data_IF_857199813384
#
_entry.id   IF_857199813384
#
_cell.length_a   1.000
_cell.length_b   1.000
_cell.length_c   1.000
_cell.angle_alpha   90.00
_cell.angle_beta   90.00
_cell.angle_gamma   90.00
#
_symmetry.space_group_name_H-M   'P 1'
#
loop_
_entity.id
_entity.type
_entity.pdbx_description
1 polymer ?
#
# COMPACT_ATOMS: atom_id res chain seq x y z
N UNK A 1 12.43 28.99 15.74
CA UNK A 1 12.37 28.54 14.03
C UNK A 1 12.42 26.78 13.93
N UNK A 2 12.43 26.21 14.40
CA UNK A 2 12.51 25.15 14.14
C UNK A 2 11.11 23.73 13.91
N UNK A 3 10.19 25.02 14.77
CA UNK A 3 8.58 24.03 14.46
C UNK A 3 8.40 23.96 13.71
N UNK A 4 8.17 25.51 12.85
CA UNK A 4 7.11 25.29 11.34
C UNK A 4 8.07 24.31 10.12
N UNK A 5 8.90 24.16 10.29
CA UNK A 5 10.04 22.52 9.74
C UNK A 5 9.58 21.24 9.74
N UNK A 6 9.35 21.08 11.22
CA UNK A 6 8.89 19.92 11.74
C UNK A 6 6.99 19.81 11.19
N UNK A 7 6.33 20.64 11.44
CA UNK A 7 4.90 20.83 11.18
C UNK A 7 4.70 20.11 9.59
N UNK A 8 5.98 20.86 8.44
CA UNK A 8 5.94 21.03 7.10
C UNK A 8 5.89 19.05 7.18
N UNK A 9 7.46 18.66 7.38
CA UNK A 9 7.88 17.25 7.76
C UNK A 9 6.68 16.24 7.87
N UNK A 10 5.66 16.69 9.12
CA UNK A 10 4.62 16.21 9.68
C UNK A 10 3.56 15.83 8.75
N UNK A 11 3.71 16.64 8.31
CA UNK A 11 1.76 16.44 6.90
C UNK A 11 2.26 15.79 6.16
N UNK A 12 3.62 16.08 5.47
CA UNK A 12 4.05 15.37 4.38
C UNK A 12 3.71 13.97 4.75
N UNK A 13 4.58 13.13 5.97
CA UNK A 13 4.29 11.82 6.58
C UNK A 13 3.14 11.36 6.59
N UNK A 14 2.17 12.16 7.17
CA UNK A 14 0.69 11.89 7.12
C UNK A 14 -0.10 11.53 5.86
N UNK A 15 0.73 12.42 4.90
CA UNK A 15 -0.23 12.43 3.62
C UNK A 15 0.20 11.47 2.79
N UNK A 16 1.77 11.23 3.17
CA UNK A 16 2.32 9.88 2.39
C UNK A 16 1.30 8.23 2.78
N UNK A 17 1.11 8.26 4.42
CA UNK A 17 0.57 7.55 5.25
C UNK A 17 -0.43 7.19 4.76
N UNK A 18 -0.97 8.11 4.61
CA UNK A 18 -2.65 8.47 4.29
C UNK A 18 -2.81 7.48 2.39
N UNK A 19 -1.76 8.17 1.92
CA UNK A 19 -2.25 7.64 0.41
C UNK A 19 -1.49 5.85 0.53
N UNK A 20 -0.96 5.55 0.91
CA UNK A 20 -0.59 3.94 1.14
C UNK A 20 -1.47 3.11 1.90
N UNK A 21 -2.54 3.83 2.84
CA UNK A 21 -3.82 3.23 3.20
C UNK A 21 -4.39 2.97 2.15
N UNK A 22 -4.80 3.93 1.93
CA UNK A 22 -6.06 4.36 0.77
C UNK A 22 -5.49 2.87 -0.40
N UNK A 23 -4.04 3.16 -0.94
CA UNK A 23 -3.82 1.97 -1.70
C UNK A 23 -3.98 0.76 -1.38
N UNK A 24 -3.66 0.23 -0.06
CA UNK A 24 -4.11 -0.95 0.92
C UNK A 24 -5.81 -1.35 0.67
N UNK A 25 -6.42 -0.27 1.27
CA UNK A 25 -7.95 0.20 1.16
C UNK A 25 -8.42 -0.80 -0.41
N UNK A 26 -7.81 -0.40 -1.13
CA UNK A 26 -8.59 -0.72 -2.53
C UNK A 26 -8.12 -2.36 -2.91
N UNK A 27 -6.81 -2.88 -2.15
CA UNK A 27 -6.97 -4.19 -2.42
C UNK A 27 -7.97 -5.13 -1.47
N UNK A 28 -8.37 -4.42 -0.61
CA UNK A 28 -9.71 -5.14 0.63
C UNK A 28 -11.12 -4.54 -0.25
N UNK A 29 -10.91 -3.78 -0.85
CA UNK A 29 -12.44 -2.99 -0.94
C UNK A 29 -12.55 -3.78 -2.62
N UNK A 30 -11.60 -3.70 -3.24
CA UNK A 30 -12.13 -4.90 -5.10
C UNK A 30 -12.85 -6.12 -5.24
N UNK A 31 -12.95 -6.68 -3.94
CA UNK A 31 -13.88 -7.57 -3.80
C UNK A 31 -14.87 -7.76 -3.64
N UNK A 32 -15.78 -7.97 -4.73
CA UNK A 32 -17.50 -7.81 -4.68
C UNK A 32 -18.13 -9.39 -3.78
N UNK A 33 -16.97 -9.76 -3.30
CA UNK A 33 -17.70 -10.94 -2.98
C UNK A 33 -16.63 -11.32 -1.41
N UNK A 34 -16.56 -10.66 -0.64
CA UNK A 34 -15.98 -10.96 0.82
C UNK A 34 -14.77 -11.65 0.48
N UNK A 35 -13.34 -11.12 -0.54
CA UNK A 35 -12.03 -11.68 -0.42
C UNK A 35 -11.12 -10.36 0.18
N UNK A 36 -10.55 -10.67 0.94
CA UNK A 36 -9.37 -9.57 1.40
C UNK A 36 -8.48 -9.90 0.70
N UNK A 37 -7.71 -8.67 -0.24
CA UNK A 37 -6.43 -9.29 -0.74
C UNK A 37 -5.21 -8.67 0.15
N UNK A 38 -4.24 -8.90 0.44
CA UNK A 38 -3.07 -8.74 0.92
C UNK A 38 -1.43 -8.66 -0.09
N UNK A 39 -1.21 -7.40 0.00
CA UNK A 39 0.12 -7.16 -0.76
C UNK A 39 0.95 -8.48 -0.39
N UNK A 40 1.31 -8.49 0.80
CA UNK A 40 2.75 -9.24 1.11
C UNK A 40 4.13 -8.93 1.38
N UNK A 41 3.94 -7.84 0.60
CA UNK A 41 5.27 -7.23 0.29
C UNK A 41 5.62 -5.85 0.41
N UNK A 42 5.07 -5.39 1.41
CA UNK A 42 4.42 -3.93 1.92
C UNK A 42 6.05 -3.26 2.42
N UNK A 43 7.01 -2.75 1.28
CA UNK A 43 8.40 -2.21 2.21
C UNK A 43 8.36 -0.94 1.26
N UNK A 44 9.36 0.26 2.44
CA UNK A 44 9.36 1.58 1.68
C UNK A 44 9.78 1.64 -0.06
N UNK A 45 10.49 0.53 -0.08
CA UNK A 45 11.06 0.62 -2.26
C UNK A 45 9.94 0.18 -2.42
N UNK A 46 8.56 -0.41 -2.50
CA UNK A 46 7.62 -0.47 -3.35
C UNK A 46 6.57 0.70 -2.92
N UNK A 47 6.92 1.41 -2.52
CA UNK A 47 6.45 2.77 -2.32
C UNK A 47 6.70 3.80 -3.45
N UNK A 48 6.14 4.58 -4.38
CA UNK A 48 6.63 5.10 -4.91
C UNK A 48 5.86 6.42 -5.16
N UNK A 49 6.78 7.86 -4.52
CA UNK A 49 6.90 8.92 -4.47
C UNK A 49 6.80 9.69 -5.99
N UNK A 50 5.64 10.22 -6.58
CA UNK A 50 5.28 11.48 -7.33
C UNK A 50 5.77 12.41 -7.24
N UNK A 51 6.26 13.04 -8.29
CA UNK A 51 6.57 15.02 -8.20
C UNK A 51 5.73 15.80 -7.43
N UNK A 52 4.37 15.43 -7.15
CA UNK A 52 3.15 15.87 -6.57
C UNK A 52 3.56 15.26 -4.91
N UNK A 53 3.90 14.29 -4.62
CA UNK A 53 4.32 13.78 -3.02
C UNK A 53 3.04 13.22 -2.98
N UNK A 54 2.45 13.06 -3.97
CA UNK A 54 1.61 11.95 -3.85
C UNK A 54 2.17 10.12 -3.81
N UNK A 55 2.01 9.02 -2.86
CA UNK A 55 2.35 8.28 -2.57
C UNK A 55 1.51 6.48 -3.36
N UNK A 56 2.17 6.02 -4.02
CA UNK A 56 1.45 5.05 -4.73
C UNK A 56 1.68 3.39 -3.99
N UNK A 57 1.22 2.83 -4.14
CA UNK A 57 1.68 1.26 -3.61
C UNK A 57 1.79 0.57 -4.82
N UNK A 58 3.10 -0.35 -5.33
CA UNK A 58 3.43 -0.62 -5.99
C UNK A 58 4.03 -2.23 -6.03
N UNK A 59 4.18 -3.21 -7.09
CA UNK A 59 4.84 -4.56 -6.78
C UNK A 59 3.90 -5.56 -6.03
N UNK A 60 2.53 -5.60 -7.13
CA UNK A 60 1.58 -6.37 -6.43
C UNK A 60 1.90 -8.25 -6.64
N UNK A 61 3.23 -8.25 -7.23
CA UNK A 61 3.46 -9.63 -7.89
C UNK A 61 3.67 -10.83 -6.39
N UNK A 62 2.86 -10.63 -5.27
CA UNK A 62 2.90 -11.34 -4.17
C UNK A 62 1.67 -10.67 -3.60
N UNK A 63 0.63 -10.07 -4.15
CA UNK A 63 -0.63 -9.84 -3.43
C UNK A 63 -1.42 -11.51 -3.99
N UNK A 64 -1.74 -11.65 -2.69
CA UNK A 64 -3.03 -12.97 -2.62
C UNK A 64 -3.76 -12.92 -1.52
N UNK A 65 -5.05 -13.60 -1.79
CA UNK A 65 -6.69 -13.47 -1.18
C UNK A 65 -6.52 -14.37 -0.26
N UNK A 66 -6.80 -13.36 1.02
CA UNK A 66 -6.84 -13.81 2.30
C UNK A 66 -8.02 -14.69 2.51
N UNK A 67 -8.37 -15.85 1.98
CA UNK A 67 -9.18 -16.90 1.56
C UNK A 67 -9.32 -18.22 3.08
N UNK A 68 -9.73 -17.93 4.03
CA UNK A 68 -9.71 -18.46 5.29
C UNK A 68 -8.37 -19.92 5.11
N UNK A 69 -7.33 -19.94 5.41
CA UNK A 69 -6.42 -21.18 6.07
C UNK A 69 -5.99 -21.46 4.40
N UNK A 70 -5.67 -21.21 3.71
CA UNK A 70 -4.94 -21.92 2.67
C UNK A 70 -3.70 -21.40 1.88
N UNK A 71 -2.74 -21.09 1.76
CA UNK A 71 -1.43 -20.87 1.16
C UNK A 71 -1.78 -21.69 -0.11
N UNK A 72 -2.40 -21.10 -0.97
CA UNK A 72 -2.13 -21.03 -2.65
C UNK A 72 -0.87 -20.39 -3.49
N UNK A 73 -0.02 -20.94 -3.49
CA UNK A 73 1.47 -20.36 -4.42
C UNK A 73 0.36 -20.68 -5.46
N UNK A 74 0.18 -19.24 -5.86
CA UNK A 74 -0.03 -18.95 -7.09
C UNK A 74 1.23 -18.47 -7.77
N UNK A 75 2.21 -19.15 -8.31
CA UNK A 75 3.25 -18.98 -8.92
C UNK A 75 2.74 -17.98 -10.19
N UNK A 76 2.67 -16.81 -10.80
CA UNK A 76 1.96 -16.31 -11.68
C UNK A 76 3.20 -15.94 -13.09
N UNK A 77 4.23 -16.56 -13.52
CA UNK A 77 5.16 -16.82 -14.03
C UNK A 77 4.52 -16.50 -15.11
N UNK A 78 4.76 -14.41 -16.00
CA UNK A 78 4.72 -14.60 -17.57
C UNK A 78 5.74 -13.28 -17.65
#
# INVERSE_FOLDING_TARGET
MQHGLDLIQWTRQLTISLDVARGLEYLQTLSRRNRSYVHQDLKPSNILLGYDLRARVSDFGLVRSAVEGKDSFISLSL
#
